data_IF_825182646815
#
_entry.id   IF_825182646815
#
_cell.length_a   1.000
_cell.length_b   1.000
_cell.length_c   1.000
_cell.angle_alpha   90.00
_cell.angle_beta   90.00
_cell.angle_gamma   90.00
#
_symmetry.space_group_name_H-M   'P 1'
#
loop_
_entity.id
_entity.type
_entity.pdbx_description
1 polymer ?
#
# COMPACT_ATOMS: atom_id res chain seq x y z
N UNK A 1 -17.56 -15.40 -24.20
CA UNK A 1 -17.76 -14.30 -25.60
C UNK A 1 -16.11 -14.72 -26.35
N UNK A 2 -15.67 -14.88 -27.02
CA UNK A 2 -14.93 -14.48 -28.12
C UNK A 2 -14.71 -13.36 -28.61
N UNK A 3 -13.42 -12.77 -28.77
CA UNK A 3 -13.19 -11.72 -29.35
C UNK A 3 -11.91 -11.42 -30.43
N UNK A 4 -12.38 -10.97 -31.65
CA UNK A 4 -11.08 -11.20 -32.61
C UNK A 4 -11.21 -9.88 -33.38
N UNK A 5 -9.99 -9.32 -33.54
CA UNK A 5 -9.80 -8.10 -34.22
C UNK A 5 -10.76 -7.87 -35.88
N UNK A 6 -11.29 -7.23 -36.48
CA UNK A 6 -11.81 -7.10 -37.79
C UNK A 6 -11.10 -6.83 -38.41
N UNK A 7 -10.83 -7.56 -39.38
CA UNK A 7 -9.32 -7.70 -40.36
C UNK A 7 -10.10 -6.16 -41.71
N UNK A 8 -11.43 -6.28 -41.77
CA UNK A 8 -11.86 -5.30 -42.53
C UNK A 8 -11.95 -4.12 -42.63
N UNK A 9 -12.06 -3.34 -40.75
CA UNK A 9 -12.37 -2.29 -40.29
C UNK A 9 -11.59 -2.36 -39.19
N UNK A 10 -10.62 -0.77 -39.20
CA UNK A 10 -9.85 -0.91 -37.86
C UNK A 10 -10.68 -0.53 -36.56
N UNK A 11 -11.89 0.24 -36.76
CA UNK A 11 -12.60 0.59 -35.55
C UNK A 11 -13.42 -0.61 -34.89
N UNK A 12 -13.19 -1.72 -35.00
CA UNK A 12 -14.14 -2.67 -34.90
C UNK A 12 -13.73 -4.21 -34.71
N UNK A 13 -14.70 -4.51 -33.44
CA UNK A 13 -14.35 -5.94 -32.93
C UNK A 13 -15.07 -7.13 -33.77
N UNK A 14 -14.98 -8.39 -33.48
CA UNK A 14 -15.78 -9.31 -34.06
C UNK A 14 -16.08 -9.95 -32.46
N UNK A 15 -17.14 -10.24 -32.20
CA UNK A 15 -17.61 -10.73 -31.06
C UNK A 15 -18.48 -12.17 -31.87
N UNK A 16 -17.94 -13.23 -31.23
CA UNK A 16 -18.34 -14.52 -31.52
C UNK A 16 -19.06 -15.24 -30.05
N UNK A 17 -20.24 -15.56 -29.76
CA UNK A 17 -20.73 -16.54 -28.09
C UNK A 17 -20.62 -18.06 -29.17
N UNK A 18 -19.79 -18.61 -28.60
CA UNK A 18 -19.18 -20.08 -27.74
C UNK A 18 -19.98 -20.82 -28.35
N UNK A 19 -19.87 -21.99 -28.50
CA UNK A 19 -21.23 -23.07 -28.93
C UNK A 19 -21.86 -23.35 -27.74
N UNK A 20 -23.60 -22.84 -27.53
CA UNK A 20 -24.20 -23.26 -26.17
C UNK A 20 -24.09 -24.93 -26.32
N UNK A 21 -24.25 -25.42 -24.92
CA UNK A 21 -23.81 -26.96 -24.91
C UNK A 21 -24.50 -28.07 -25.39
N UNK A 22 -25.81 -27.26 -25.70
CA UNK A 22 -27.00 -27.79 -26.71
C UNK A 22 -27.26 -27.54 -28.33
N UNK A 23 -26.24 -28.25 -29.09
CA UNK A 23 -26.52 -27.96 -30.22
C UNK A 23 -24.78 -27.40 -30.86
N UNK A 24 -24.25 -27.95 -32.13
CA UNK A 24 -22.93 -27.45 -31.97
C UNK A 24 -23.09 -26.07 -33.45
N UNK A 25 -24.53 -25.45 -32.82
CA UNK A 25 -24.74 -24.24 -33.46
C UNK A 25 -23.48 -23.24 -32.56
N UNK A 26 -22.38 -22.45 -33.80
CA UNK A 26 -22.32 -21.52 -33.22
C UNK A 26 -23.16 -20.57 -33.36
N UNK A 27 -23.25 -19.80 -32.73
CA UNK A 27 -24.04 -17.76 -32.58
C UNK A 27 -23.34 -17.30 -33.82
N UNK A 28 -23.97 -16.25 -34.18
CA UNK A 28 -23.65 -15.67 -35.84
C UNK A 28 -22.87 -14.59 -34.84
N UNK A 29 -21.13 -14.27 -35.28
CA UNK A 29 -20.41 -13.66 -35.24
C UNK A 29 -20.94 -12.33 -35.54
N UNK A 30 -20.89 -11.43 -34.37
CA UNK A 30 -21.67 -9.74 -34.68
C UNK A 30 -19.90 -8.69 -34.95
N UNK A 31 -19.39 -8.12 -35.82
CA UNK A 31 -18.54 -6.92 -36.04
C UNK A 31 -19.36 -5.87 -35.30
N UNK A 32 -19.13 -5.53 -34.06
CA UNK A 32 -19.41 -4.21 -33.25
C UNK A 32 -18.27 -3.33 -33.28
N UNK A 33 -18.21 -1.41 -33.33
CA UNK A 33 -17.32 -1.03 -32.92
C UNK A 33 -16.94 -1.08 -31.53
N UNK A 34 -15.42 -1.43 -31.45
CA UNK A 34 -14.79 -1.65 -29.86
C UNK A 34 -15.02 -0.32 -28.90
N UNK A 35 -14.81 -0.85 -27.52
CA UNK A 35 -15.16 0.15 -26.93
C UNK A 35 -14.39 1.50 -26.32
N UNK A 36 -13.22 1.77 -27.45
CA UNK A 36 -12.40 2.91 -27.43
C UNK A 36 -12.77 3.91 -28.48
N UNK A 37 -13.53 5.38 -27.69
CA UNK A 37 -13.89 6.52 -28.31
C UNK A 37 -13.07 7.50 -28.15
N UNK A 38 -11.90 7.02 -27.89
CA UNK A 38 -11.10 8.61 -27.33
C UNK A 38 -9.59 8.30 -27.56
N UNK A 39 -8.82 7.29 -28.03
CA UNK A 39 -7.50 6.89 -28.86
C UNK A 39 -6.91 5.94 -27.62
N UNK A 40 -8.04 5.77 -26.48
CA UNK A 40 -7.56 5.01 -25.27
C UNK A 40 -6.99 3.34 -25.55
N UNK A 41 -6.43 2.92 -24.77
CA UNK A 41 -5.93 0.95 -25.47
C UNK A 41 -7.02 0.59 -24.51
N UNK A 42 -7.89 -0.28 -25.40
CA UNK A 42 -9.05 -1.32 -24.57
C UNK A 42 -8.92 -2.61 -24.59
N UNK A 43 -8.61 -3.46 -23.46
CA UNK A 43 -7.95 -4.48 -23.64
C UNK A 43 -9.21 -5.86 -23.41
N UNK A 44 -9.11 -7.26 -24.08
CA UNK A 44 -10.15 -7.87 -23.65
C UNK A 44 -9.32 -9.82 -24.16
N UNK A 45 -9.60 -10.41 -23.39
CA UNK A 45 -8.77 -11.66 -24.43
C UNK A 45 -8.76 -12.06 -25.64
N UNK A 46 -7.97 -12.56 -26.04
CA UNK A 46 -7.70 -12.49 -27.58
C UNK A 46 -8.50 -14.49 -27.73
N UNK A 47 -9.27 -13.69 -28.53
CA UNK A 47 -10.53 -15.27 -29.09
C UNK A 47 -9.42 -16.48 -30.09
N UNK A 48 -8.47 -16.31 -30.28
CA UNK A 48 -7.47 -16.72 -31.39
C UNK A 48 -6.77 -18.06 -30.20
N UNK A 49 -6.25 -16.48 -29.30
CA UNK A 49 -5.35 -17.94 -28.30
C UNK A 49 -5.54 -17.16 -27.12
N UNK A 50 -6.11 -17.48 -25.65
CA UNK A 50 -6.73 -17.39 -24.92
C UNK A 50 -5.57 -16.87 -23.75
N UNK A 51 -4.14 -17.36 -23.85
CA UNK A 51 -2.92 -16.63 -23.57
C UNK A 51 -2.49 -15.07 -24.17
N UNK A 52 -3.23 -14.36 -24.82
CA UNK A 52 -3.17 -13.20 -25.44
C UNK A 52 -4.16 -11.94 -25.06
N UNK A 53 -3.65 -11.14 -25.36
CA UNK A 53 -4.69 -9.87 -25.11
C UNK A 53 -4.90 -9.13 -26.34
N UNK A 54 -6.17 -8.86 -26.73
CA UNK A 54 -6.34 -8.28 -27.72
C UNK A 54 -6.27 -6.53 -27.64
N UNK A 55 -5.44 -5.79 -28.06
CA UNK A 55 -5.43 -4.49 -27.36
C UNK A 55 -6.07 -3.45 -28.91
N UNK A 56 -7.09 -2.89 -28.54
CA UNK A 56 -7.94 -1.94 -29.47
C UNK A 56 -7.42 -0.84 -29.34
N UNK A 57 -7.32 -0.10 -30.09
CA UNK A 57 -7.58 1.67 -29.99
C UNK A 57 -8.31 2.17 -31.58
N UNK A 58 -8.53 3.50 -31.16
CA UNK A 58 -9.48 3.80 -32.72
C UNK A 58 -8.55 4.30 -33.86
N UNK A 59 -7.09 4.59 -33.21
CA UNK A 59 -6.18 4.86 -34.73
C UNK A 59 -5.37 4.09 -35.21
N UNK A 60 -5.06 3.06 -34.25
CA UNK A 60 -4.13 1.79 -34.86
C UNK A 60 -5.52 0.07 -35.03
N UNK A 61 -6.22 0.55 -34.69
CA UNK A 61 -7.31 -0.90 -34.49
C UNK A 61 -6.91 -1.74 -33.47
N UNK A 62 -7.98 -2.95 -33.75
CA UNK A 62 -6.78 -3.98 -32.84
C UNK A 62 -6.22 -5.20 -33.26
N UNK A 63 -4.65 -4.62 -32.22
CA UNK A 63 -3.74 -5.26 -32.57
C UNK A 63 -3.34 -6.39 -31.09
N UNK A 64 -3.12 -7.67 -31.53
CA UNK A 64 -2.68 -8.82 -30.46
C UNK A 64 -1.32 -8.19 -29.54
N UNK A 65 -1.59 -8.49 -28.48
CA UNK A 65 -0.49 -8.30 -27.32
C UNK A 65 -0.06 -9.78 -26.79
N UNK A 66 0.99 -10.32 -26.80
CA UNK A 66 1.56 -11.42 -26.64
C UNK A 66 1.42 -11.20 -24.69
N UNK A 67 0.69 -12.11 -23.77
CA UNK A 67 0.85 -11.26 -22.28
C UNK A 67 2.55 -12.22 -22.53
N UNK A 68 3.37 -11.21 -21.83
CA UNK A 68 4.40 -11.45 -21.48
C UNK A 68 5.14 -12.17 -20.09
N UNK A 69 4.04 -12.72 -19.51
CA UNK A 69 4.38 -13.50 -18.02
C UNK A 69 5.09 -13.95 -18.65
N UNK A 70 6.40 -14.70 -18.68
CA UNK A 70 7.17 -16.27 -18.47
C UNK A 70 8.64 -15.28 -17.35
N UNK A 71 9.56 -16.66 -16.98
CA UNK A 71 10.54 -16.80 -16.47
C UNK A 71 11.33 -15.64 -16.12
N UNK A 72 11.04 -14.58 -17.27
CA UNK A 72 12.19 -13.41 -17.46
C UNK A 72 11.42 -12.20 -16.52
N UNK A 73 10.23 -12.34 -17.00
CA UNK A 73 9.42 -10.87 -16.45
C UNK A 73 8.20 -10.97 -15.19
N UNK A 74 7.46 -10.12 -14.83
CA UNK A 74 6.27 -10.39 -13.75
C UNK A 74 5.78 -11.68 -14.21
N UNK A 75 5.24 -12.15 -13.28
CA UNK A 75 4.72 -13.57 -13.00
C UNK A 75 3.12 -13.61 -13.69
N UNK A 76 2.29 -12.16 -13.51
CA UNK A 76 1.20 -11.77 -14.05
C UNK A 76 1.02 -10.48 -14.33
N UNK A 77 0.42 -10.31 -15.03
CA UNK A 77 -0.05 -8.97 -15.59
C UNK A 77 -1.44 -8.41 -15.28
N UNK A 78 -2.40 -7.12 -14.77
CA UNK A 78 -3.42 -6.91 -14.71
C UNK A 78 -4.09 -6.03 -15.32
N UNK A 79 -5.06 -6.09 -15.96
CA UNK A 79 -5.89 -4.93 -17.29
C UNK A 79 -6.83 -4.33 -16.78
N UNK A 80 -7.48 -3.60 -16.91
CA UNK A 80 -9.01 -3.34 -17.52
C UNK A 80 -9.88 -4.13 -18.11
N UNK A 81 -10.94 -4.88 -17.83
CA UNK A 81 -11.40 -5.43 -18.55
C UNK A 81 -12.40 -4.59 -19.47
N UNK A 82 -12.08 -4.61 -20.83
CA UNK A 82 -13.19 -3.86 -21.69
C UNK A 82 -14.51 -4.61 -21.72
N UNK A 83 -14.75 -5.75 -21.40
CA UNK A 83 -16.11 -6.77 -22.02
C UNK A 83 -16.48 -6.61 -20.45
N UNK A 84 -16.32 -5.57 -19.48
CA UNK A 84 -16.59 -5.68 -18.10
C UNK A 84 -18.50 -4.72 -18.88
N UNK A 85 -19.95 -5.71 -17.96
CA UNK A 85 -20.84 -5.01 -18.15
C UNK A 85 -21.15 -5.69 -17.08
N UNK A 86 -22.01 -4.91 -15.66
CA UNK A 86 -22.77 -5.10 -14.62
C UNK A 86 -24.06 -6.36 -14.38
N UNK A 87 -24.35 -6.22 -16.06
CA UNK A 87 -25.57 -6.94 -16.41
C UNK A 87 -25.06 -8.50 -16.94
N UNK A 88 -24.02 -8.51 -17.43
CA UNK A 88 -23.97 -9.67 -18.92
C UNK A 88 -22.42 -10.66 -18.45
N UNK A 89 -21.95 -9.76 -17.73
CA UNK A 89 -20.28 -9.87 -17.83
C UNK A 89 -19.87 -8.97 -16.59
N UNK A 90 -19.99 -9.76 -15.24
CA UNK A 90 -19.63 -9.18 -13.88
C UNK A 90 -18.30 -8.80 -13.54
N UNK A 91 -17.24 -9.39 -14.30
CA UNK A 91 -15.89 -9.31 -14.12
C UNK A 91 -14.95 -8.10 -14.80
N UNK A 92 -14.36 -7.43 -13.84
CA UNK A 92 -14.15 -5.98 -14.28
C UNK A 92 -12.40 -5.99 -14.72
N UNK A 93 -11.72 -7.38 -14.13
CA UNK A 93 -10.35 -7.09 -14.41
C UNK A 93 -9.90 -8.35 -15.42
N UNK A 94 -8.89 -8.28 -16.13
CA UNK A 94 -8.10 -9.71 -17.13
C UNK A 94 -6.78 -9.97 -15.96
N UNK A 95 -6.70 -11.11 -16.16
CA UNK A 95 -5.30 -11.10 -15.39
C UNK A 95 -4.71 -12.38 -16.23
N UNK A 96 -3.71 -12.09 -16.65
CA UNK A 96 -3.02 -13.09 -17.23
C UNK A 96 -1.84 -13.38 -16.58
N UNK A 97 -1.47 -15.20 -16.31
CA UNK A 97 -0.60 -16.11 -15.41
C UNK A 97 0.17 -16.70 -16.40
N UNK A 98 1.67 -16.59 -16.02
CA UNK A 98 2.36 -17.84 -16.96
C UNK A 98 1.86 -19.02 -16.24
N UNK A 99 2.16 -19.78 -17.88
CA UNK A 99 1.67 -21.26 -17.80
C UNK A 99 -0.11 -21.36 -18.05
N UNK A 100 -0.71 -20.49 -17.32
CA UNK A 100 -2.31 -20.66 -17.98
C UNK A 100 -3.02 -19.73 -18.69
N UNK A 101 -2.19 -18.73 -18.97
CA UNK A 101 -2.99 -17.50 -19.96
C UNK A 101 -4.04 -16.36 -19.24
N UNK A 102 -4.42 -15.60 -19.88
CA UNK A 102 -5.59 -14.54 -19.43
C UNK A 102 -6.76 -15.05 -19.26
N UNK A 103 -7.38 -14.39 -17.94
CA UNK A 103 -8.71 -15.16 -17.53
C UNK A 103 -9.20 -13.82 -17.08
N UNK A 104 -10.79 -13.23 -17.20
CA UNK A 104 -11.44 -12.39 -16.69
C UNK A 104 -11.82 -12.68 -15.28
N UNK A 105 -11.49 -11.83 -14.42
CA UNK A 105 -11.90 -12.09 -12.88
C UNK A 105 -13.16 -10.99 -12.13
N UNK A 106 -13.99 -11.12 -11.67
CA UNK A 106 -14.28 -10.74 -10.99
C UNK A 106 -13.53 -9.83 -9.35
N UNK A 107 -13.64 -8.53 -9.12
CA UNK A 107 -12.78 -8.18 -7.87
C UNK A 107 -13.68 -8.57 -6.87
N UNK A 108 -13.24 -8.54 -5.49
CA UNK A 108 -13.54 -8.75 -4.22
C UNK A 108 -13.79 -7.06 -3.59
N UNK A 109 -13.79 -6.34 -4.42
CA UNK A 109 -14.11 -4.96 -4.22
C UNK A 109 -15.84 -4.34 -4.51
N UNK A 110 -16.17 -3.46 -3.08
CA UNK A 110 -17.30 -2.98 -3.22
C UNK A 110 -17.10 -1.54 -2.77
N UNK A 111 -18.51 -0.43 -2.81
CA UNK A 111 -18.57 0.57 -2.42
C UNK A 111 -17.97 0.97 -1.47
N UNK A 112 -17.10 0.17 -0.72
CA UNK A 112 -16.42 0.91 0.86
C UNK A 112 -15.06 -0.01 0.85
N UNK A 113 -14.86 -0.70 0.30
CA UNK A 113 -14.05 -1.21 0.50
C UNK A 113 -12.93 -1.73 -0.95
N UNK A 114 -12.18 -0.52 -1.33
CA UNK A 114 -11.46 -0.52 -2.28
C UNK A 114 -10.43 -1.01 -2.88
N UNK A 115 -10.56 -2.11 -3.70
CA UNK A 115 -9.13 -2.99 -4.01
C UNK A 115 -8.07 -2.32 -5.32
N UNK A 116 -6.73 -2.36 -5.41
CA UNK A 116 -5.46 -1.88 -5.67
C UNK A 116 -4.94 -2.58 -6.73
N UNK A 117 -4.68 -2.80 -7.79
CA UNK A 117 -3.96 -3.19 -8.78
C UNK A 117 -2.65 -2.70 -9.69
N UNK A 118 -2.27 -3.18 -10.03
CA UNK A 118 -0.80 -2.53 -10.75
C UNK A 118 -1.37 -2.48 -12.51
N UNK A 119 -1.34 -1.67 -12.91
CA UNK A 119 -2.07 -1.28 -14.46
C UNK A 119 -0.60 -1.83 -15.42
N UNK A 120 -1.14 -3.46 -15.83
CA UNK A 120 -0.37 -3.39 -16.98
C UNK A 120 -0.37 -3.22 -18.30
N UNK A 121 -1.75 -2.42 -18.54
CA UNK A 121 -1.91 -1.64 -19.22
C UNK A 121 -1.30 -0.29 -19.68
N UNK A 122 -0.11 0.54 -18.85
CA UNK A 122 0.58 1.65 -18.69
C UNK A 122 1.09 1.90 -20.27
N UNK A 123 0.72 3.32 -20.46
CA UNK A 123 1.59 3.43 -21.47
C UNK A 123 3.00 4.02 -21.71
N UNK A 124 3.12 4.52 -19.99
CA UNK A 124 4.63 5.36 -19.84
C UNK A 124 4.51 4.95 -18.75
N UNK A 125 4.76 3.99 -17.73
CA UNK A 125 5.31 3.59 -17.13
C UNK A 125 6.48 4.55 -15.81
N UNK A 126 6.32 5.63 -16.58
CA UNK A 126 7.57 6.42 -15.65
C UNK A 126 6.54 8.00 -15.16
N UNK A 127 5.00 7.96 -15.74
CA UNK A 127 4.80 8.88 -15.59
C UNK A 127 3.06 9.04 -14.22
N UNK A 128 3.30 7.86 -13.37
CA UNK A 128 1.94 7.62 -12.68
C UNK A 128 0.73 7.86 -13.21
N UNK A 129 0.28 8.49 -14.05
CA UNK A 129 -0.95 8.67 -14.88
C UNK A 129 -1.86 8.05 -14.72
N UNK A 130 -1.40 6.81 -15.00
CA UNK A 130 -2.33 5.51 -15.89
C UNK A 130 -1.37 4.02 -14.86
N UNK A 131 -0.62 3.79 -14.02
CA UNK A 131 0.16 2.86 -13.40
C UNK A 131 -1.11 2.21 -12.37
N UNK A 132 -2.16 2.62 -11.68
CA UNK A 132 -2.79 2.15 -11.07
C UNK A 132 -3.92 2.06 -11.43
N UNK A 133 -4.71 0.36 -11.19
CA UNK A 133 -6.45 0.28 -11.41
C UNK A 133 -6.95 0.57 -9.75
N UNK A 134 -7.59 1.29 -9.53
CA UNK A 134 -8.79 1.30 -8.62
C UNK A 134 -10.03 0.79 -8.87
N UNK A 135 -10.45 -0.76 -7.76
CA UNK A 135 -11.68 -1.29 -8.03
C UNK A 135 -12.54 -0.73 -6.90
N UNK A 136 -13.71 -0.36 -7.40
CA UNK A 136 -15.31 -0.07 -6.39
C UNK A 136 -16.10 -1.20 -6.58
N UNK A 137 -17.20 -0.92 -6.88
CA UNK A 137 -18.26 -1.84 -7.81
C UNK A 137 -17.74 -1.97 -9.22
N UNK A 138 -17.14 -0.56 -9.68
CA UNK A 138 -16.55 -0.48 -11.09
C UNK A 138 -14.80 -0.46 -11.17
N UNK A 139 -14.22 -0.76 -11.63
CA UNK A 139 -13.02 -0.73 -11.81
C UNK A 139 -12.74 0.29 -12.55
N UNK A 140 -11.50 1.30 -12.80
CA UNK A 140 -10.84 2.67 -13.21
C UNK A 140 -9.78 2.80 -13.30
N UNK A 141 -8.87 3.13 -14.25
CA UNK A 141 -7.41 3.33 -13.87
C UNK A 141 -6.97 4.82 -13.42
N UNK A 142 -6.20 4.88 -12.06
CA UNK A 142 -6.23 6.20 -11.90
C UNK A 142 -5.03 7.31 -11.82
N UNK A 143 -4.69 8.01 -11.91
CA UNK A 143 -3.50 8.68 -11.59
C UNK A 143 -2.81 8.52 -10.54
N UNK A 144 -1.67 7.94 -10.08
CA UNK A 144 -1.26 8.13 -8.46
C UNK A 144 -0.23 9.12 -8.54
N UNK A 145 0.22 9.29 -7.10
CA UNK A 145 1.25 10.31 -6.52
C UNK A 145 2.87 9.64 -5.99
N UNK A 146 3.62 10.08 -5.83
CA UNK A 146 5.01 10.02 -5.22
C UNK A 146 4.92 9.26 -3.45
N UNK A 147 5.22 8.13 -3.74
CA UNK A 147 5.33 7.25 -2.06
C UNK A 147 3.79 6.95 -2.08
N UNK A 148 2.90 6.86 -2.59
CA UNK A 148 1.59 6.11 -2.40
C UNK A 148 1.69 4.48 -1.96
N UNK A 149 1.22 3.95 -0.81
CA UNK A 149 0.84 2.64 -0.82
C UNK A 149 -0.28 1.89 -0.82
N UNK A 150 -0.35 1.15 -1.56
CA UNK A 150 -1.34 -0.01 -1.19
C UNK A 150 -1.23 -1.14 -0.99
N UNK A 151 -2.34 -1.91 -0.29
CA UNK A 151 -2.34 -3.33 -0.42
C UNK A 151 -2.59 -4.11 -1.82
N UNK A 152 -1.52 -5.40 -2.04
CA UNK A 152 -1.45 -5.22 -3.29
C UNK A 152 -2.86 -6.79 -3.77
N UNK A 153 -3.69 -6.70 -4.23
CA UNK A 153 -5.28 -7.47 -4.27
C UNK A 153 -4.68 -8.80 -4.88
N UNK A 154 -3.68 -8.63 -6.18
CA UNK A 154 -3.73 -9.80 -6.56
C UNK A 154 -2.34 -10.66 -5.84
N UNK A 155 -1.92 -9.96 -5.11
CA UNK A 155 -1.14 -11.01 -4.29
C UNK A 155 -0.58 -10.02 -2.46
N UNK A 156 -1.30 -10.83 -1.36
CA UNK A 156 -1.31 -9.94 -0.34
C UNK A 156 -0.04 -10.24 0.54
N UNK A 157 0.32 -10.79 -0.37
CA UNK A 157 2.15 -10.87 0.61
C UNK A 157 3.03 -9.62 0.37
N UNK A 158 2.58 -8.44 -0.35
CA UNK A 158 2.91 -7.57 -0.93
C UNK A 158 2.27 -6.19 -1.27
N UNK A 159 2.96 -5.31 -0.89
CA UNK A 159 2.42 -4.01 -1.40
C UNK A 159 2.53 -3.43 -2.69
N UNK A 160 1.92 -2.38 -2.98
CA UNK A 160 2.02 -1.92 -4.59
C UNK A 160 2.79 -0.15 -3.94
N UNK A 161 3.63 -0.03 -4.35
CA UNK A 161 4.18 1.15 -4.02
C UNK A 161 4.43 2.64 -5.54
N UNK A 162 4.07 3.45 -5.11
CA UNK A 162 4.16 3.92 -6.32
C UNK A 162 5.36 5.25 -6.15
N UNK A 163 6.05 5.58 -7.18
CA UNK A 163 6.92 6.27 -7.42
C UNK A 163 7.38 6.95 -8.96
N UNK A 164 7.49 8.31 -8.28
CA UNK A 164 7.74 9.38 -9.92
C UNK A 164 8.82 9.21 -11.14
N UNK A 165 9.28 8.20 -10.67
CA UNK A 165 10.59 7.77 -11.79
C UNK A 165 10.23 6.30 -12.66
N UNK A 166 9.20 5.21 -11.80
CA UNK A 166 9.04 4.08 -12.06
C UNK A 166 7.93 3.66 -12.19
N UNK A 167 7.01 4.59 -11.89
CA UNK A 167 5.07 4.28 -11.58
C UNK A 167 4.92 3.70 -10.42
N UNK A 168 4.07 2.69 -10.53
CA UNK A 168 3.67 1.73 -9.07
C UNK A 168 4.11 0.36 -9.63
N UNK A 169 4.78 0.18 -8.64
CA UNK A 169 5.71 -1.41 -8.31
C UNK A 169 4.67 -2.05 -7.87
N UNK A 170 5.11 -3.57 -7.96
CA UNK A 170 4.90 -4.60 -6.68
C UNK A 170 5.93 -4.45 -5.80
N UNK A 171 6.25 -4.41 -4.71
CA UNK A 171 7.21 -4.88 -3.37
C UNK A 171 6.58 -6.01 -2.57
N UNK A 172 7.55 -6.77 -2.54
CA UNK A 172 7.82 -8.11 -1.69
C UNK A 172 7.73 -7.11 0.12
N UNK A 173 7.01 -7.86 0.86
CA UNK A 173 7.01 -7.13 2.80
C UNK A 173 7.98 -8.61 2.87
N UNK A 174 8.95 -7.52 3.60
CA UNK A 174 10.03 -7.64 4.61
C UNK A 174 9.66 -8.35 6.21
N UNK A 175 8.51 -8.47 6.27
CA UNK A 175 7.95 -8.96 7.13
C UNK A 175 8.07 -10.33 8.19
N UNK A 176 8.69 -10.26 9.31
CA UNK A 176 9.10 -11.70 10.29
C UNK A 176 8.49 -11.49 11.13
N UNK A 177 8.47 -13.06 11.84
CA UNK A 177 7.95 -13.77 12.80
C UNK A 177 7.63 -12.78 14.22
N UNK A 178 8.69 -11.88 14.11
CA UNK A 178 8.78 -10.90 15.23
C UNK A 178 9.40 -9.66 14.54
N UNK A 179 8.65 -9.23 13.68
CA UNK A 179 8.74 -7.92 12.88
C UNK A 179 8.06 -7.71 11.86
N UNK A 180 6.66 -7.17 11.76
CA UNK A 180 5.78 -6.59 11.21
C UNK A 180 5.95 -5.55 10.22
N UNK A 181 5.85 -5.17 8.98
CA UNK A 181 5.82 -3.49 8.93
C UNK A 181 4.59 -2.78 8.32
N UNK A 182 4.55 -1.78 9.16
CA UNK A 182 3.72 -1.33 9.17
C UNK A 182 4.17 0.31 7.85
N UNK A 183 3.08 0.46 7.19
CA UNK A 183 2.81 1.57 6.20
C UNK A 183 1.65 2.57 6.50
N UNK A 184 1.84 3.67 5.44
CA UNK A 184 0.48 4.42 5.62
C UNK A 184 -0.58 3.90 4.26
N UNK A 185 -1.65 3.96 4.61
CA UNK A 185 -2.32 3.32 3.83
C UNK A 185 -2.77 4.28 2.82
N UNK A 186 -2.35 4.52 1.42
CA UNK A 186 -2.96 5.51 0.53
C UNK A 186 -4.51 5.86 -0.06
N UNK A 187 -5.34 4.26 0.15
CA UNK A 187 -6.24 3.97 -0.20
C UNK A 187 -7.13 4.33 0.29
N UNK A 188 -6.80 4.66 2.41
CA UNK A 188 -8.03 5.35 2.89
C UNK A 188 -8.26 7.02 2.86
N UNK A 189 -6.84 7.66 2.38
CA UNK A 189 -6.55 9.43 2.48
C UNK A 189 -6.63 9.47 1.07
N UNK A 190 -6.86 8.73 0.23
CA UNK A 190 -7.73 9.27 -0.98
C UNK A 190 -8.79 9.02 -1.32
N UNK A 191 -9.71 8.56 -0.72
CA UNK A 191 -11.22 7.95 -1.20
C UNK A 191 -12.03 8.80 -0.65
N UNK A 192 -12.89 9.13 -1.36
CA UNK A 192 -14.44 10.07 -0.96
C UNK A 192 -15.03 10.08 0.27
N UNK A 193 -14.90 9.09 1.05
CA UNK A 193 -15.43 8.53 2.48
C UNK A 193 -14.49 8.18 3.39
N UNK A 194 -13.56 8.85 3.36
CA UNK A 194 -12.19 9.32 4.74
C UNK A 194 -12.84 9.18 5.80
N UNK A 195 -12.30 8.35 6.77
CA UNK A 195 -12.99 8.44 8.33
C UNK A 195 -11.63 8.33 8.96
N UNK A 196 -11.80 9.54 10.01
CA UNK A 196 -10.74 9.44 10.55
C UNK A 196 -9.94 8.16 11.38
N UNK A 197 -8.98 7.19 11.28
CA UNK A 197 -8.64 6.43 12.00
C UNK A 197 -9.18 4.97 11.06
N UNK A 198 -9.69 4.80 10.35
CA UNK A 198 -10.41 3.66 9.64
C UNK A 198 -9.56 3.16 8.39
N UNK A 199 -8.46 2.00 8.25
CA UNK A 199 -8.21 1.86 7.46
C UNK A 199 -7.29 2.69 6.86
N UNK A 200 -6.39 3.61 7.72
CA UNK A 200 -5.41 4.43 7.80
C UNK A 200 -4.02 3.95 7.38
N UNK A 201 -4.05 2.89 8.17
CA UNK A 201 -2.36 1.79 7.71
C UNK A 201 -2.63 0.54 7.29
N UNK A 202 -1.43 0.10 6.80
CA UNK A 202 -1.49 -1.52 5.77
C UNK A 202 -0.28 -1.97 7.07
N UNK A 203 -0.75 -3.37 7.43
CA UNK A 203 0.07 -3.84 8.35
C UNK A 203 0.13 -5.17 7.87
N UNK A 204 1.77 -5.24 7.57
CA UNK A 204 2.18 -6.75 6.86
C UNK A 204 2.43 -7.74 8.30
N UNK A 205 1.86 -8.79 8.43
CA UNK A 205 2.11 -9.53 9.49
C UNK A 205 3.14 -11.39 8.26
N UNK A 206 3.96 -11.75 9.30
CA UNK A 206 4.60 -13.15 9.00
C UNK A 206 4.19 -14.40 9.72
N UNK A 207 3.45 -14.87 9.57
CA UNK A 207 2.47 -15.86 10.20
C UNK A 207 2.90 -17.31 10.18
N UNK A 208 3.95 -18.10 10.73
CA UNK A 208 4.77 -19.50 9.83
C UNK A 208 5.27 -19.20 8.92
N UNK A 209 5.78 -18.27 8.20
CA UNK A 209 6.76 -18.39 6.71
C UNK A 209 5.51 -17.55 5.99
N UNK A 210 4.15 -17.60 6.28
CA UNK A 210 3.48 -17.34 5.40
C UNK A 210 3.15 -15.27 5.89
N UNK A 211 3.34 -14.11 4.70
CA UNK A 211 3.25 -13.18 4.95
C UNK A 211 2.30 -12.67 4.09
N UNK A 212 0.81 -11.85 5.01
CA UNK A 212 0.07 -11.10 5.10
C UNK A 212 -0.39 -9.43 5.19
N UNK A 213 -0.52 -8.62 3.72
CA UNK A 213 -0.49 -8.03 4.65
C UNK A 213 -2.10 -7.07 4.07
N UNK A 214 -2.51 -6.39 4.99
CA UNK A 214 -3.97 -5.83 5.32
C UNK A 214 -4.23 -4.46 5.50
N UNK A 215 -5.11 -3.93 5.20
CA UNK A 215 -5.03 -2.13 5.91
C UNK A 215 -6.34 -2.67 7.65
N UNK A 216 -5.50 -1.93 8.11
CA UNK A 216 -5.69 -1.96 9.62
C UNK A 216 -5.95 -0.17 10.12
N UNK A 217 -7.36 -0.09 11.23
CA UNK A 217 -7.57 0.73 11.39
C UNK A 217 -6.21 1.61 12.62
N UNK A 218 -6.28 2.80 12.37
CA UNK A 218 -5.11 3.73 13.01
C UNK A 218 -6.09 3.96 14.51
N UNK A 219 -5.06 4.06 15.57
CA UNK A 219 -5.35 4.25 17.31
C UNK A 219 -4.92 5.82 17.22
N UNK A 220 -5.57 6.88 18.05
CA UNK A 220 -5.21 7.84 18.21
C UNK A 220 -3.64 7.94 19.23
N UNK A 221 -3.16 8.65 19.23
CA UNK A 221 -1.72 8.79 20.03
C UNK A 221 -0.54 7.70 19.61
N UNK A 222 -1.06 6.75 18.66
CA UNK A 222 0.17 5.46 18.61
C UNK A 222 0.99 6.05 17.83
N UNK A 223 2.11 5.32 17.79
CA UNK A 223 3.47 5.83 16.58
C UNK A 223 3.84 4.36 16.26
N UNK A 224 4.58 4.79 14.69
CA UNK A 224 4.77 3.70 14.58
C UNK A 224 6.07 4.15 13.56
N UNK A 225 7.01 3.38 13.12
CA UNK A 225 8.39 3.39 11.93
C UNK A 225 7.53 3.35 10.67
N UNK A 226 7.54 4.09 10.21
CA UNK A 226 7.20 4.15 8.65
C UNK A 226 8.36 2.92 7.64
N UNK A 227 7.46 2.09 7.24
CA UNK A 227 8.44 0.85 6.37
C UNK A 227 9.00 1.26 5.02
N UNK A 228 8.18 1.87 4.50
CA UNK A 228 8.70 2.82 3.36
C UNK A 228 9.74 3.55 3.69
N UNK A 229 10.09 4.36 4.34
CA UNK A 229 10.70 5.26 4.75
C UNK A 229 11.29 5.58 6.06
N UNK A 230 12.23 4.90 6.95
CA UNK A 230 12.37 4.81 8.30
C UNK A 230 13.26 6.30 8.78
N UNK A 231 13.46 7.13 7.40
CA UNK A 231 13.54 8.38 8.40
C UNK A 231 12.55 9.34 8.79
N UNK A 232 11.12 8.53 8.61
CA UNK A 232 9.59 8.87 8.98
C UNK A 232 9.01 8.35 9.83
N UNK A 233 8.24 8.61 10.68
CA UNK A 233 7.00 7.96 11.47
C UNK A 233 5.70 7.81 10.63
N UNK A 234 5.08 7.20 11.22
CA UNK A 234 3.23 7.47 11.00
C UNK A 234 2.77 8.03 12.53
N UNK A 235 2.42 8.87 12.85
CA UNK A 235 1.77 9.31 14.13
C UNK A 235 -0.19 9.46 13.77
N UNK A 236 -0.86 8.77 14.36
CA UNK A 236 -2.58 8.70 14.16
C UNK A 236 -2.63 9.63 15.53
N UNK A 237 -3.63 10.55 15.07
CA UNK A 237 -4.28 11.33 16.33
C UNK A 237 -5.65 10.96 16.09
N UNK A 238 -6.81 12.05 16.61
CA UNK A 238 -8.01 11.63 16.96
C UNK A 238 -8.34 12.30 15.04
N UNK A 239 -7.79 13.05 14.30
CA UNK A 239 -8.17 13.34 12.90
C UNK A 239 -7.62 12.41 11.87
N UNK A 240 -6.81 11.07 12.24
CA UNK A 240 -6.75 10.38 11.71
C UNK A 240 -4.58 10.17 11.57
N UNK A 241 -4.55 9.55 10.51
CA UNK A 241 -3.09 8.99 10.41
C UNK A 241 -2.13 9.63 9.68
N UNK A 242 -0.68 10.34 9.89
CA UNK A 242 0.33 10.48 8.94
C UNK A 242 1.50 10.40 9.03
N UNK A 243 2.04 10.96 7.78
CA UNK A 243 3.81 10.61 7.82
C UNK A 243 4.26 11.93 8.39
N UNK A 244 5.31 11.79 9.74
CA UNK A 244 6.08 12.48 10.46
C UNK A 244 7.50 12.55 10.34
N UNK A 245 8.20 13.37 9.45
CA UNK A 245 9.59 13.70 9.66
C UNK A 245 10.18 14.05 11.14
N UNK A 246 11.05 12.84 11.18
CA UNK A 246 11.88 13.13 12.38
C UNK A 246 12.79 14.25 12.82
N UNK A 247 12.74 15.12 13.91
CA UNK A 247 13.75 16.77 13.68
C UNK A 247 14.33 16.13 14.65
N UNK A 248 15.13 15.18 15.22
CA UNK A 248 16.52 14.27 16.03
C UNK A 248 16.97 14.85 15.18
N UNK A 249 18.02 15.66 16.17
CA UNK A 249 19.80 15.79 16.08
C UNK A 249 21.48 15.00 16.58
N UNK A 250 22.07 15.18 16.16
CA UNK A 250 23.38 14.68 16.37
C UNK A 250 23.19 14.58 17.90
N UNK A 251 22.59 15.43 18.54
CA UNK A 251 22.91 15.80 20.14
C UNK A 251 21.59 15.08 20.91
N UNK A 252 20.43 15.31 20.12
CA UNK A 252 19.27 14.90 20.48
C UNK A 252 18.86 14.01 20.06
N UNK A 253 18.45 12.77 20.38
CA UNK A 253 17.76 11.93 19.58
C UNK A 253 16.56 11.82 20.40
N UNK A 254 15.16 11.38 19.41
CA UNK A 254 13.54 11.33 20.01
C UNK A 254 13.01 9.93 20.50
N UNK A 255 12.51 10.30 21.34
CA UNK A 255 11.77 8.55 21.56
C UNK A 255 10.49 8.15 21.72
N UNK A 256 9.64 7.96 21.28
CA UNK A 256 8.30 7.43 21.39
C UNK A 256 8.24 5.96 21.69
N UNK A 257 6.92 5.93 22.21
CA UNK A 257 6.39 4.55 22.61
C UNK A 257 6.16 3.90 20.76
N UNK A 258 6.21 2.47 20.65
CA UNK A 258 6.37 2.27 19.78
C UNK A 258 4.69 1.11 19.81
N UNK A 259 4.35 1.35 18.81
CA UNK A 259 2.63 0.67 18.99
C UNK A 259 2.87 -0.78 18.49
N UNK A 260 3.46 -1.18 17.78
CA UNK A 260 3.81 -2.57 17.40
C UNK A 260 4.81 -3.26 17.96
N UNK A 261 4.73 -3.47 19.17
CA UNK A 261 5.61 -4.22 19.63
C UNK A 261 5.62 -5.86 19.56
N UNK A 262 6.12 -6.32 18.63
CA UNK A 262 6.22 -7.54 17.97
C UNK A 262 6.54 -9.11 18.84
N UNK A 263 7.17 -8.51 20.11
CA UNK A 263 7.85 -9.64 21.19
C UNK A 263 6.61 -9.47 22.21
N UNK A 264 6.70 -10.15 22.92
CA UNK A 264 5.95 -10.09 23.77
C UNK A 264 6.74 -10.33 25.69
N UNK A 265 7.79 -9.62 25.42
CA UNK A 265 8.85 -9.23 26.40
C UNK A 265 8.75 -8.14 27.04
N UNK A 266 8.52 -7.42 27.90
CA UNK A 266 8.48 -6.24 28.64
C UNK A 266 9.65 -5.37 28.11
N UNK A 267 9.32 -3.84 27.59
CA UNK A 267 10.37 -3.48 27.30
C UNK A 267 11.27 -3.64 26.16
N UNK A 268 10.74 -4.78 25.32
CA UNK A 268 11.57 -4.84 24.06
C UNK A 268 10.58 -4.57 23.04
N UNK A 269 11.17 -3.89 22.14
CA UNK A 269 10.84 -3.51 20.96
C UNK A 269 9.48 -2.00 21.60
N UNK A 270 9.16 -1.92 22.45
CA UNK A 270 8.78 -0.86 22.93
C UNK A 270 8.94 0.90 22.72
N UNK A 271 10.07 1.22 22.49
CA UNK A 271 10.64 2.19 21.86
C UNK A 271 11.02 2.54 20.99
N UNK A 272 10.16 3.55 19.90
CA UNK A 272 10.98 3.93 18.89
C UNK A 272 12.45 4.89 19.10
N UNK A 273 13.61 4.81 18.32
CA UNK A 273 14.22 6.17 18.04
C UNK A 273 14.65 6.40 17.17
N UNK A 274 14.65 7.78 16.97
CA UNK A 274 15.56 8.57 15.99
C UNK A 274 16.35 9.25 16.13
N UNK A 275 17.45 8.74 15.42
CA UNK A 275 18.76 9.51 15.84
C UNK A 275 19.42 10.50 14.18
N UNK A 276 19.99 11.17 14.52
CA UNK A 276 21.04 11.64 13.43
C UNK A 276 22.06 11.19 13.71
N UNK A 277 22.61 10.77 12.67
CA UNK A 277 24.21 10.25 12.45
C UNK A 277 24.71 10.91 10.89
N UNK A 278 25.53 12.06 11.22
CA UNK A 278 25.82 13.21 10.19
C UNK A 278 25.00 13.37 9.44
N UNK A 279 24.27 13.51 8.21
CA UNK A 279 23.52 14.18 7.20
C UNK A 279 22.11 13.16 7.20
N UNK A 280 22.47 11.83 8.20
CA UNK A 280 21.03 11.17 7.79
C UNK A 280 20.37 10.92 9.16
N UNK A 281 19.00 11.43 9.06
CA UNK A 281 18.32 10.55 10.53
C UNK A 281 17.89 8.89 9.94
N UNK A 282 17.51 7.99 10.84
CA UNK A 282 17.27 6.93 10.89
C UNK A 282 16.17 7.18 12.28
N UNK A 283 14.99 6.20 12.09
CA UNK A 283 14.39 5.61 12.92
C UNK A 283 14.62 4.13 13.35
N UNK A 284 14.62 3.65 14.45
CA UNK A 284 14.47 2.37 14.80
C UNK A 284 14.25 1.96 16.10
N UNK A 285 13.18 0.71 15.79
CA UNK A 285 12.92 0.11 17.33
C UNK A 285 13.89 -0.53 18.51
N UNK A 286 14.01 -0.02 19.26
CA UNK A 286 14.84 0.29 20.40
C UNK A 286 14.37 -0.74 21.37
N UNK A 287 15.33 -1.09 22.66
CA UNK A 287 14.79 -1.49 24.01
C UNK A 287 14.79 -0.78 25.28
N UNK A 288 13.94 -0.69 25.63
CA UNK A 288 13.99 0.08 27.41
C UNK A 288 14.96 -0.58 28.43
N UNK A 289 14.78 0.03 29.56
CA UNK A 289 15.07 -1.29 30.74
C UNK A 289 14.75 -0.11 31.83
N UNK A 290 13.64 -1.19 33.22
CA UNK A 290 13.56 -0.40 34.21
C UNK A 290 13.88 0.76 34.72
N UNK A 291 13.27 1.25 34.96
CA UNK A 291 13.63 2.57 35.88
C UNK A 291 14.15 3.87 34.32
N UNK A 292 14.48 3.37 33.53
CA UNK A 292 14.90 4.33 32.22
C UNK A 292 13.33 5.39 31.98
N UNK A 293 13.99 6.79 32.24
CA UNK A 293 12.94 7.98 31.76
C UNK A 293 13.77 8.69 30.36
N UNK A 294 12.87 9.02 29.64
CA UNK A 294 13.09 9.63 28.43
C UNK A 294 11.59 11.00 27.89
N UNK A 295 12.33 11.98 27.30
CA UNK A 295 11.61 12.67 26.36
C UNK A 295 10.43 12.08 25.46
N UNK A 296 9.11 12.28 25.58
CA UNK A 296 7.99 11.86 24.76
C UNK A 296 8.14 12.81 23.58
N UNK A 297 8.65 12.52 22.05
CA UNK A 297 8.63 13.14 21.33
C UNK A 297 6.78 13.46 20.95
N UNK A 298 5.94 12.65 21.08
CA UNK A 298 5.09 12.38 21.13
C UNK A 298 4.21 13.58 21.80
N UNK A 299 4.75 14.30 23.10
CA UNK A 299 3.86 15.13 23.78
C UNK A 299 3.38 16.02 23.50
N UNK A 300 3.68 17.16 22.24
CA UNK A 300 2.91 17.92 21.69
C UNK A 300 1.73 17.51 20.89
N UNK A 301 1.46 16.29 20.26
CA UNK A 301 0.43 15.66 19.31
C UNK A 301 -0.43 14.69 20.29
N UNK A 302 0.46 14.41 21.44
CA UNK A 302 -0.71 14.01 22.55
C UNK A 302 -1.99 14.44 23.27
N UNK A 303 -3.50 14.09 22.84
CA UNK A 303 -4.03 14.68 23.77
C UNK A 303 -3.99 15.01 25.27
N UNK A 304 -3.44 14.36 25.95
CA UNK A 304 -2.91 14.31 27.36
C UNK A 304 -1.51 14.81 27.44
N UNK A 305 -1.30 15.38 26.62
CA UNK A 305 0.14 15.90 26.27
C UNK A 305 1.32 15.53 27.65
N UNK A 306 1.62 14.05 27.49
CA UNK A 306 2.60 13.47 28.24
C UNK A 306 3.80 13.76 27.81
N UNK A 307 4.41 14.35 28.57
CA UNK A 307 5.97 15.13 27.89
C UNK A 307 7.19 13.60 28.36
N UNK A 308 6.50 12.22 29.34
CA UNK A 308 7.74 11.81 29.30
C UNK A 308 7.27 9.97 29.12
N UNK A 309 8.23 9.46 28.78
CA UNK A 309 8.34 8.20 28.69
C UNK A 309 9.08 7.15 30.04
N UNK A 310 8.41 6.48 30.56
CA UNK A 310 8.89 5.74 31.85
C UNK A 310 8.92 4.37 31.20
N UNK A 311 9.47 3.62 31.35
CA UNK A 311 9.93 2.76 31.77
C UNK A 311 9.70 1.22 33.14
N UNK A 312 8.80 0.66 33.10
CA UNK A 312 8.56 -0.05 33.99
C UNK A 312 8.68 -1.63 33.86
N UNK A 313 8.14 -2.73 35.03
CA UNK A 313 9.34 -3.76 34.88
C UNK A 313 8.05 -4.57 34.23
N UNK A 314 7.06 -4.37 33.80
CA UNK A 314 5.51 -4.77 32.98
C UNK A 314 5.67 -3.94 31.13
N UNK A 315 5.72 -2.62 31.06
CA UNK A 315 6.07 -1.63 29.91
C UNK A 315 6.68 -0.64 29.80
N UNK A 316 6.74 0.22 28.58
CA UNK A 316 6.66 1.50 28.18
C UNK A 316 5.92 2.78 27.83
N UNK A 317 5.57 3.38 29.12
CA UNK A 317 4.45 3.87 29.55
C UNK A 317 4.27 5.50 29.16
N UNK A 318 3.08 6.50 28.58
CA UNK A 318 3.50 7.75 29.19
C UNK A 318 2.54 8.27 29.70
N UNK A 319 3.76 9.47 30.84
CA UNK A 319 3.21 10.07 31.98
C UNK A 319 3.68 11.40 32.79
N UNK A 320 2.96 11.92 33.12
CA UNK A 320 2.58 13.15 33.60
C UNK A 320 3.03 13.64 35.35
N UNK A 321 3.76 13.99 35.51
CA UNK A 321 4.03 14.82 36.84
C UNK A 321 4.96 14.44 37.71
N UNK A 322 4.84 15.37 38.98
CA UNK A 322 6.21 15.97 39.24
C UNK A 322 7.13 14.78 39.96
N UNK A 323 8.95 15.10 39.16
CA UNK A 323 10.25 14.99 40.13
C UNK A 323 11.35 15.30 39.06
N UNK A 324 12.66 15.17 39.30
CA UNK A 324 13.42 15.14 38.78
C UNK A 324 13.86 13.82 38.47
N UNK A 325 13.82 13.26 37.45
CA UNK A 325 14.11 12.00 36.34
C UNK A 325 15.60 12.09 36.37
N UNK A 326 16.22 10.94 35.94
CA UNK A 326 17.40 11.07 35.26
C UNK A 326 17.06 10.84 33.47
N UNK A 327 17.74 11.30 33.00
CA UNK A 327 17.61 11.27 31.55
C UNK A 327 18.48 9.90 31.03
N UNK A 328 17.46 8.84 30.63
CA UNK A 328 18.42 8.15 29.48
C UNK A 328 18.32 8.23 28.02
N UNK A 329 17.69 9.16 27.70
CA UNK A 329 18.23 10.10 26.50
C UNK A 329 19.15 10.53 26.09
N UNK A 330 19.97 10.47 27.21
CA UNK A 330 20.75 11.80 27.37
C UNK A 330 21.94 11.07 26.56
N UNK A 331 22.91 11.79 25.18
CA UNK A 331 24.26 11.44 24.66
C UNK A 331 24.82 12.34 24.32
N UNK A 332 25.22 13.44 25.59
CA UNK A 332 26.23 14.78 25.85
C UNK A 332 27.60 13.32 25.86
N UNK A 333 28.53 14.42 25.47
CA UNK A 333 30.20 13.92 25.75
C UNK A 333 30.18 14.61 27.32
N UNK A 334 29.61 14.82 28.04
CA UNK A 334 29.99 15.43 29.02
C UNK A 334 28.56 14.56 29.76
N UNK A 335 29.05 13.90 31.00
CA UNK A 335 27.70 12.99 31.89
C UNK A 335 27.02 14.04 32.57
N UNK A 336 27.24 15.24 32.71
CA UNK A 336 26.71 16.34 33.09
C UNK A 336 25.45 17.04 32.78
N UNK A 337 25.55 17.28 31.55
CA UNK A 337 25.04 18.39 30.85
C UNK A 337 23.50 17.54 30.09
N UNK A 338 22.57 17.93 30.28
CA UNK A 338 21.33 17.16 30.48
C UNK A 338 20.65 16.28 30.81
N UNK A 339 21.58 15.48 31.86
CA UNK A 339 21.67 14.47 32.73
C UNK A 339 20.44 14.26 33.77
N UNK A 340 19.74 15.34 34.07
CA UNK A 340 18.39 15.54 34.64
C UNK A 340 17.48 16.33 33.64
N UNK A 341 15.98 15.56 33.60
CA UNK A 341 15.17 16.21 33.09
C UNK A 341 13.97 16.99 34.85
N UNK A 342 13.57 17.61 34.76
CA UNK A 342 12.64 19.09 35.23
C UNK A 342 11.75 18.89 34.95
N UNK A 343 10.50 18.44 35.55
CA UNK A 343 9.13 18.77 35.11
C UNK A 343 8.84 19.88 36.07
N UNK A 344 8.03 21.00 35.63
CA UNK A 344 7.56 21.92 36.38
C UNK A 344 6.13 21.70 35.50
N UNK A 345 4.96 22.58 36.62
CA UNK A 345 4.02 23.14 36.58
C UNK A 345 4.14 24.27 35.75
N UNK A 346 3.48 24.09 34.60
CA UNK A 346 2.78 25.98 34.13
C UNK A 346 1.23 25.90 35.16
N UNK A 347 1.40 27.40 35.82
CA UNK A 347 0.24 27.56 36.97
C UNK A 347 -0.78 28.48 36.14
#
# INVERSE_FOLDING_TARGET
MSYYADSKTATKIISCEGPTTEGRTVAACKSTSHADTAGNDVYTIDGYDTKNILICNKDDGCVFSLSLANETQPSHYVYLNANFNSSTNNKQVIICKEGVGCLEYKTNSTSTDYRYYINAGSKTRSSLEDTLIECKDTCQVLPAHDSEIYVNEFDTSKTIQCYQNKGCVSVDSKASETKNEIFLNSSDLNSDNERALEKDLIKCVNTEGIIECEAENGVANEVYINSHNTTELIICTSEGCETMASEADTTSPEYYINADPTDGDPLSGDLIKCKKTGSKINCEVTNGKNGDVFLNANADRDSDKKPLIVCSEDEATADSLPVYYVNSGNVSPSNLQEALIKCTYEK
#
